data_IF_025824290143
#
_entry.id   IF_025824290143
#
_cell.length_a   1.000
_cell.length_b   1.000
_cell.length_c   1.000
_cell.angle_alpha   90.00
_cell.angle_beta   90.00
_cell.angle_gamma   90.00
#
_symmetry.space_group_name_H-M   'P 1'
#
loop_
_entity.id
_entity.type
_entity.pdbx_description
1 polymer ?
#
# COMPACT_ATOMS: atom_id res chain seq x y z
N UNK A 1 -61.89 -21.93 -65.65
CA UNK A 1 -61.35 -21.98 -64.35
C UNK A 1 -60.45 -23.08 -64.55
N UNK A 2 -58.90 -23.17 -64.89
CA UNK A 2 -57.90 -24.45 -64.69
C UNK A 2 -57.85 -24.83 -63.11
N UNK A 3 -58.40 -25.54 -62.67
CA UNK A 3 -57.60 -26.43 -61.47
C UNK A 3 -56.09 -26.72 -61.15
N UNK A 4 -55.66 -26.24 -60.76
CA UNK A 4 -53.79 -27.06 -60.42
C UNK A 4 -54.14 -28.36 -60.06
N UNK A 5 -53.08 -28.82 -60.36
CA UNK A 5 -53.22 -30.75 -60.13
C UNK A 5 -52.12 -30.34 -58.55
N UNK A 6 -52.41 -31.69 -58.02
CA UNK A 6 -52.05 -32.12 -56.83
C UNK A 6 -50.49 -31.71 -57.21
N UNK A 7 -50.15 -31.65 -57.63
CA UNK A 7 -48.02 -32.11 -58.03
C UNK A 7 -48.09 -30.63 -57.82
N UNK A 8 -48.32 -29.67 -58.86
CA UNK A 8 -47.97 -28.46 -58.87
C UNK A 8 -48.30 -27.46 -57.23
N UNK A 9 -49.12 -27.42 -56.49
CA UNK A 9 -49.52 -27.16 -55.36
C UNK A 9 -48.44 -27.67 -54.49
N UNK A 10 -48.03 -29.30 -54.50
CA UNK A 10 -46.36 -29.63 -53.85
C UNK A 10 -45.59 -29.57 -53.59
N UNK A 11 -44.98 -28.49 -55.23
CA UNK A 11 -43.72 -27.66 -55.77
C UNK A 11 -43.67 -26.41 -55.11
N UNK A 12 -44.88 -26.03 -55.45
CA UNK A 12 -45.26 -24.38 -55.07
C UNK A 12 -45.23 -24.66 -53.07
N UNK A 13 -46.08 -25.90 -52.88
CA UNK A 13 -45.52 -25.63 -51.10
C UNK A 13 -44.00 -25.77 -50.75
N UNK A 14 -43.53 -26.64 -51.68
CA UNK A 14 -42.00 -26.92 -51.10
C UNK A 14 -40.98 -25.54 -51.58
N UNK A 15 -41.56 -24.95 -52.48
CA UNK A 15 -40.48 -23.85 -52.31
C UNK A 15 -40.90 -23.13 -51.53
N UNK A 16 -41.87 -22.45 -50.51
CA UNK A 16 -42.39 -21.76 -49.71
C UNK A 16 -41.60 -22.11 -48.48
N UNK A 17 -41.75 -23.35 -48.49
CA UNK A 17 -40.91 -23.91 -47.43
C UNK A 17 -39.29 -23.30 -46.92
N UNK A 18 -38.91 -23.65 -48.48
CA UNK A 18 -37.85 -23.37 -48.61
C UNK A 18 -37.25 -21.99 -48.11
N UNK A 19 -37.96 -21.18 -48.86
CA UNK A 19 -37.66 -19.88 -48.45
C UNK A 19 -37.96 -19.63 -46.96
N UNK A 20 -39.10 -20.25 -46.48
CA UNK A 20 -39.73 -19.78 -44.67
C UNK A 20 -38.21 -20.23 -44.37
N UNK A 21 -37.43 -21.42 -44.60
CA UNK A 21 -36.29 -22.00 -43.49
C UNK A 21 -35.05 -21.14 -43.84
N UNK A 22 -35.19 -20.32 -45.17
CA UNK A 22 -33.66 -19.58 -45.34
C UNK A 22 -33.88 -18.32 -44.63
N UNK A 23 -35.27 -17.89 -44.59
CA UNK A 23 -35.31 -16.45 -43.43
C UNK A 23 -35.25 -16.89 -42.19
N UNK A 24 -35.61 -18.11 -41.61
CA UNK A 24 -35.68 -18.59 -40.21
C UNK A 24 -33.92 -18.55 -40.28
N UNK A 25 -33.25 -18.98 -40.55
CA UNK A 25 -31.69 -19.40 -40.52
C UNK A 25 -31.07 -17.90 -40.66
N UNK A 26 -31.38 -16.62 -41.09
CA UNK A 26 -31.21 -15.50 -41.11
C UNK A 26 -31.89 -14.98 -40.34
N UNK A 27 -32.76 -15.02 -39.60
CA UNK A 27 -33.12 -14.80 -38.31
C UNK A 27 -32.47 -14.77 -37.18
N UNK A 28 -31.95 -16.76 -36.76
CA UNK A 28 -31.55 -16.89 -35.98
C UNK A 28 -29.81 -16.45 -35.73
N UNK A 29 -29.36 -16.47 -37.18
CA UNK A 29 -28.02 -15.38 -37.41
C UNK A 29 -27.84 -14.37 -36.78
N UNK A 30 -28.77 -13.68 -37.11
CA UNK A 30 -29.50 -11.71 -36.94
C UNK A 30 -28.77 -12.16 -35.23
N UNK A 31 -30.19 -13.12 -34.47
CA UNK A 31 -30.19 -13.12 -32.80
C UNK A 31 -28.40 -13.33 -32.77
N UNK A 32 -28.14 -14.46 -32.69
CA UNK A 32 -26.69 -14.75 -32.48
C UNK A 32 -25.47 -13.74 -32.63
N UNK A 33 -25.54 -13.05 -33.58
CA UNK A 33 -24.81 -11.87 -33.65
C UNK A 33 -24.88 -10.68 -32.67
N UNK A 34 -26.54 -10.35 -32.73
CA UNK A 34 -26.95 -9.39 -31.53
C UNK A 34 -26.63 -9.81 -30.07
N UNK A 35 -26.70 -11.14 -29.52
CA UNK A 35 -26.64 -11.64 -28.38
C UNK A 35 -24.96 -10.95 -28.05
N UNK A 36 -24.13 -11.75 -29.21
CA UNK A 36 -22.27 -11.64 -29.15
C UNK A 36 -22.27 -10.11 -29.01
N UNK A 37 -22.76 -9.41 -29.94
CA UNK A 37 -22.41 -7.88 -29.45
C UNK A 37 -22.87 -7.08 -28.54
N UNK A 38 -23.99 -7.73 -27.68
CA UNK A 38 -24.54 -7.26 -26.38
C UNK A 38 -23.54 -7.85 -25.63
N UNK A 39 -23.55 -9.00 -25.62
CA UNK A 39 -22.10 -9.49 -24.58
C UNK A 39 -20.55 -8.85 -24.60
N UNK A 40 -20.38 -8.33 -25.51
CA UNK A 40 -19.12 -7.59 -25.78
C UNK A 40 -18.84 -6.37 -25.10
N UNK A 41 -20.50 -5.81 -25.45
CA UNK A 41 -20.31 -4.32 -24.99
C UNK A 41 -20.68 -4.47 -23.35
N UNK A 42 -21.24 -5.32 -23.08
CA UNK A 42 -21.79 -5.23 -21.45
C UNK A 42 -20.65 -5.74 -20.73
N UNK A 43 -19.38 -6.93 -21.38
CA UNK A 43 -18.19 -7.23 -20.58
C UNK A 43 -17.32 -5.59 -20.90
N UNK A 44 -17.41 -5.18 -22.04
CA UNK A 44 -16.38 -4.06 -21.98
C UNK A 44 -16.64 -2.92 -21.04
N UNK A 45 -17.87 -2.10 -20.71
CA UNK A 45 -18.22 -2.04 -19.92
C UNK A 45 -17.92 -2.02 -18.58
N UNK A 46 -18.69 -3.42 -18.11
CA UNK A 46 -17.70 -3.74 -16.82
C UNK A 46 -16.19 -3.62 -16.26
N UNK A 47 -15.34 -4.38 -17.33
CA UNK A 47 -13.82 -3.96 -17.41
C UNK A 47 -13.53 -2.20 -17.36
N UNK A 48 -14.22 -1.41 -17.74
CA UNK A 48 -13.87 -0.02 -17.78
C UNK A 48 -14.63 0.49 -16.73
N UNK A 49 -15.42 -0.19 -16.24
CA UNK A 49 -15.69 0.04 -14.75
C UNK A 49 -14.81 -0.27 -14.15
N UNK A 50 -14.00 -1.52 -13.56
CA UNK A 50 -13.27 -2.30 -13.27
C UNK A 50 -12.19 -1.38 -12.26
N UNK A 51 -11.56 -0.90 -14.00
CA UNK A 51 -10.39 -0.14 -14.19
C UNK A 51 -10.48 1.48 -13.84
N UNK A 52 -11.75 1.70 -13.95
CA UNK A 52 -11.71 3.32 -13.29
C UNK A 52 -12.03 3.12 -11.75
N UNK A 53 -12.76 2.03 -11.07
CA UNK A 53 -12.71 2.00 -9.38
C UNK A 53 -10.87 1.66 -9.07
N UNK A 54 -10.25 0.75 -10.29
CA UNK A 54 -8.81 1.09 -9.69
C UNK A 54 -8.11 2.00 -9.99
N UNK A 55 -8.28 2.72 -10.68
CA UNK A 55 -7.51 3.80 -11.25
C UNK A 55 -8.02 5.05 -9.65
N UNK A 56 -9.19 5.07 -9.64
CA UNK A 56 -9.47 5.83 -8.35
C UNK A 56 -9.40 5.51 -7.01
N UNK A 57 -9.25 4.29 -6.55
CA UNK A 57 -8.50 3.30 -5.58
C UNK A 57 -6.59 3.81 -5.33
N UNK A 58 -6.68 3.71 -7.03
CA UNK A 58 -5.00 3.68 -6.87
C UNK A 58 -4.30 5.16 -6.91
N UNK A 59 -5.40 6.31 -7.52
CA UNK A 59 -5.00 7.46 -7.30
C UNK A 59 -4.88 8.08 -5.49
N UNK A 60 -6.19 7.41 -5.19
CA UNK A 60 -6.67 7.94 -3.56
C UNK A 60 -5.75 7.28 -2.61
N UNK A 61 -5.18 5.94 -2.94
CA UNK A 61 -3.67 5.22 -2.37
C UNK A 61 -2.49 6.34 -2.74
N UNK A 62 -2.56 7.18 -3.48
CA UNK A 62 -1.50 7.60 -3.83
C UNK A 62 -1.33 9.23 -3.30
N UNK A 63 -2.41 9.70 -2.85
CA UNK A 63 -2.36 11.07 -2.52
C UNK A 63 -2.75 10.67 -0.73
N UNK A 64 -2.60 9.87 -0.36
CA UNK A 64 -2.58 9.18 1.05
C UNK A 64 -0.97 8.47 1.10
N UNK A 65 0.13 8.43 0.44
CA UNK A 65 1.29 8.06 0.48
C UNK A 65 1.89 9.41 1.34
N UNK A 66 2.29 9.04 2.60
CA UNK A 66 3.47 9.66 3.61
C UNK A 66 4.28 9.74 3.09
N UNK A 67 5.71 10.33 2.99
CA UNK A 67 6.41 10.30 2.59
C UNK A 67 7.50 10.85 3.92
N UNK A 68 7.55 10.24 4.63
CA UNK A 68 8.15 10.82 6.06
C UNK A 68 10.14 10.48 5.75
N UNK A 69 10.53 12.04 5.56
CA UNK A 69 11.87 12.49 5.69
C UNK A 69 12.51 12.90 7.13
N UNK A 70 13.68 12.41 7.64
CA UNK A 70 14.11 13.07 9.08
C UNK A 70 15.58 14.44 8.55
N UNK A 71 15.03 15.07 9.45
CA UNK A 71 16.17 16.49 9.83
C UNK A 71 17.23 15.87 11.15
N UNK A 72 18.45 15.37 10.96
CA UNK A 72 19.24 15.33 12.20
C UNK A 72 19.43 16.64 13.04
N UNK A 73 19.33 16.61 14.10
CA UNK A 73 19.01 17.79 14.72
C UNK A 73 20.20 17.56 16.17
N UNK A 74 20.27 18.44 16.95
CA UNK A 74 20.89 18.40 18.06
C UNK A 74 22.49 17.56 18.10
N UNK A 75 23.26 17.40 17.05
CA UNK A 75 24.73 16.79 16.51
C UNK A 75 24.07 15.28 16.53
N UNK A 76 22.90 14.86 16.34
CA UNK A 76 22.81 13.40 16.49
C UNK A 76 21.79 12.96 17.55
N UNK A 77 21.11 13.72 18.14
CA UNK A 77 20.36 13.28 19.56
C UNK A 77 18.95 12.97 18.54
N UNK A 78 18.60 13.88 18.12
CA UNK A 78 17.19 14.06 17.88
C UNK A 78 17.06 14.19 16.28
N UNK A 79 15.92 13.18 15.99
CA UNK A 79 15.53 13.14 13.83
C UNK A 79 13.82 14.01 14.45
N UNK A 80 14.26 15.35 13.43
CA UNK A 80 13.14 15.95 13.05
C UNK A 80 12.06 15.33 11.96
N UNK A 81 11.18 14.69 11.62
CA UNK A 81 10.08 14.30 10.67
C UNK A 81 9.43 15.39 10.05
N UNK A 82 9.65 15.29 8.65
CA UNK A 82 8.93 15.86 7.73
C UNK A 82 8.45 15.31 6.76
N UNK A 83 7.12 15.77 6.29
CA UNK A 83 6.31 15.36 4.95
C UNK A 83 6.52 16.43 4.23
N UNK A 84 6.73 16.16 2.97
CA UNK A 84 6.92 17.37 2.14
C UNK A 84 5.62 17.80 1.57
N UNK A 85 4.56 17.08 2.29
CA UNK A 85 3.05 17.14 1.45
C UNK A 85 1.81 17.32 2.63
N UNK A 86 2.63 17.25 3.53
CA UNK A 86 1.12 17.32 5.01
C UNK A 86 1.68 17.90 6.49
N UNK A 87 1.05 18.51 6.71
CA UNK A 87 1.44 18.95 8.01
C UNK A 87 1.21 17.55 9.28
N UNK A 88 2.09 17.21 9.71
CA UNK A 88 1.89 15.80 10.63
C UNK A 88 1.59 16.37 12.09
N UNK A 89 0.42 16.32 12.34
CA UNK A 89 -0.32 16.89 13.75
C UNK A 89 -0.11 15.49 14.67
N UNK A 90 -0.70 14.07 15.03
CA UNK A 90 -0.63 13.47 15.74
C UNK A 90 0.44 11.99 15.32
N UNK A 91 1.80 12.15 15.96
CA UNK A 91 2.65 11.73 15.41
C UNK A 91 2.60 10.21 16.86
N UNK A 92 2.76 9.05 16.46
CA UNK A 92 2.86 8.17 17.56
C UNK A 92 4.28 7.07 16.91
N UNK A 93 5.25 7.13 17.67
CA UNK A 93 6.29 6.06 17.17
C UNK A 93 6.17 5.08 18.56
N UNK A 94 6.47 3.79 17.50
CA UNK A 94 6.28 2.23 18.37
C UNK A 94 7.41 1.79 18.20
N UNK A 95 7.75 1.15 19.14
CA UNK A 95 9.43 0.83 19.02
C UNK A 95 9.01 -0.87 18.99
N UNK A 96 9.77 -1.65 18.50
CA UNK A 96 9.75 -3.23 18.59
C UNK A 96 9.64 -3.61 20.46
N UNK A 97 8.75 -4.48 20.80
CA UNK A 97 8.28 -4.98 21.89
C UNK A 97 9.55 -5.60 22.59
N UNK A 98 10.76 -6.53 22.11
CA UNK A 98 12.03 -7.18 22.52
C UNK A 98 12.71 -5.76 22.98
N UNK A 99 12.84 -4.33 22.65
CA UNK A 99 13.39 -3.25 23.43
C UNK A 99 12.84 -3.01 24.56
N UNK A 100 11.61 -3.64 25.17
CA UNK A 100 10.98 -3.15 26.04
C UNK A 100 10.87 -1.22 26.07
N UNK A 101 10.43 -0.95 24.81
CA UNK A 101 10.23 0.77 25.11
C UNK A 101 9.09 1.02 24.43
N UNK A 102 8.13 1.84 25.78
CA UNK A 102 6.69 2.28 25.23
C UNK A 102 6.73 2.81 23.92
N UNK A 103 5.68 3.00 23.80
CA UNK A 103 5.34 4.07 22.46
C UNK A 103 5.12 5.42 22.69
N UNK A 104 5.97 6.19 21.88
CA UNK A 104 6.41 7.56 22.60
C UNK A 104 5.63 8.74 21.20
N UNK A 105 5.22 9.48 22.10
CA UNK A 105 4.03 10.45 21.22
C UNK A 105 4.78 11.92 21.81
N UNK A 106 5.45 12.54 20.73
CA UNK A 106 5.93 14.01 21.10
C UNK A 106 5.05 15.05 21.19
N UNK A 107 4.63 15.77 22.06
CA UNK A 107 4.09 16.27 22.71
C UNK A 107 3.70 17.70 21.65
N UNK A 108 5.20 18.06 20.78
CA UNK A 108 4.56 19.13 20.00
C UNK A 108 5.46 19.41 18.23
N UNK A 109 6.83 19.20 18.73
CA UNK A 109 7.08 18.83 17.30
C UNK A 109 7.26 17.37 16.54
N UNK A 110 6.71 16.52 15.40
CA UNK A 110 7.21 15.33 15.02
C UNK A 110 8.46 14.89 15.30
N UNK A 111 9.09 14.88 16.42
CA UNK A 111 10.41 13.95 16.45
C UNK A 111 10.41 12.60 17.20
N UNK A 112 12.14 11.92 16.90
CA UNK A 112 12.21 10.89 17.33
C UNK A 112 13.58 11.34 18.17
N UNK A 113 13.23 11.46 19.58
CA UNK A 113 14.38 11.46 20.76
C UNK A 113 15.14 10.07 20.71
N UNK A 114 16.48 10.29 20.31
CA UNK A 114 17.49 8.63 20.80
C UNK A 114 17.64 8.19 22.03
N UNK A 115 17.43 9.81 23.21
CA UNK A 115 16.66 9.33 24.23
C UNK A 115 16.04 7.78 25.28
N UNK A 116 15.14 7.91 23.82
CA UNK A 116 13.88 7.29 24.57
C UNK A 116 14.50 5.53 24.40
N UNK A 117 15.65 5.27 23.33
CA UNK A 117 16.10 4.36 22.93
C UNK A 117 17.41 3.67 22.86
N UNK A 118 18.34 5.23 23.60
CA UNK A 118 19.99 4.51 23.92
C UNK A 118 20.25 3.74 25.15
N UNK A 119 19.40 3.85 25.99
CA UNK A 119 19.73 3.01 27.21
C UNK A 119 19.41 1.36 26.78
N UNK A 120 18.41 1.01 26.30
CA UNK A 120 18.40 -0.20 25.48
C UNK A 120 19.36 -0.69 24.55
N UNK A 121 19.56 0.36 23.08
CA UNK A 121 20.76 0.16 22.19
C UNK A 121 22.30 -0.09 23.30
N UNK A 122 22.64 0.43 23.77
CA UNK A 122 23.51 0.51 24.14
C UNK A 122 23.95 -0.74 25.17
N UNK A 123 22.70 -1.31 25.82
CA UNK A 123 22.21 -2.33 26.53
C UNK A 123 22.40 -4.08 25.34
N UNK A 124 22.16 -3.71 24.27
CA UNK A 124 21.85 -4.76 23.16
C UNK A 124 23.43 -5.26 23.09
N UNK A 125 23.61 -3.71 22.62
CA UNK A 125 25.69 -3.42 21.71
C UNK A 125 26.48 -4.00 22.79
N UNK A 126 26.36 -4.06 24.13
CA UNK A 126 27.18 -3.98 25.44
C UNK A 126 28.17 -5.73 25.17
N UNK A 127 29.12 -5.78 25.42
CA UNK A 127 30.45 -6.50 25.28
C UNK A 127 30.88 -6.33 24.03
N UNK A 128 30.75 -5.67 22.44
CA UNK A 128 30.80 -5.81 21.75
C UNK A 128 31.89 -4.54 21.64
N UNK A 129 32.20 -4.06 20.63
CA UNK A 129 33.09 -2.51 19.78
C UNK A 129 31.97 -1.49 20.30
N UNK A 130 33.36 -0.53 20.55
CA UNK A 130 32.11 0.47 21.32
C UNK A 130 31.82 1.36 19.82
N UNK A 131 32.20 1.30 18.81
CA UNK A 131 32.00 1.72 17.49
C UNK A 131 30.82 0.78 16.47
N UNK A 132 30.05 1.32 16.99
CA UNK A 132 28.91 0.37 15.90
C UNK A 132 27.83 1.13 15.18
N UNK A 133 27.26 0.57 14.37
CA UNK A 133 26.40 1.28 13.10
C UNK A 133 25.40 0.18 12.99
N UNK A 134 24.24 0.47 12.97
CA UNK A 134 22.88 -0.59 12.34
C UNK A 134 21.48 0.24 12.41
N UNK A 135 20.63 -0.19 12.14
CA UNK A 135 19.29 -0.13 11.63
C UNK A 135 18.23 -0.03 13.05
N UNK A 136 17.15 0.45 13.35
CA UNK A 136 16.56 0.22 14.49
C UNK A 136 15.25 0.17 13.48
N UNK A 137 14.19 -0.33 13.00
CA UNK A 137 12.98 -0.71 12.68
C UNK A 137 11.96 0.19 13.77
N UNK A 138 11.12 0.70 13.28
CA UNK A 138 9.85 1.48 14.05
C UNK A 138 8.83 2.18 12.87
N UNK A 139 7.60 1.95 14.25
CA UNK A 139 6.16 1.68 13.24
C UNK A 139 5.70 3.27 13.49
N UNK A 140 5.38 4.36 12.47
CA UNK A 140 5.22 5.66 12.86
C UNK A 140 4.32 5.67 12.30
N UNK A 141 3.23 6.31 13.12
CA UNK A 141 1.82 6.26 12.90
C UNK A 141 1.72 7.83 12.93
N UNK A 142 0.97 8.37 12.32
CA UNK A 142 0.49 9.93 11.93
C UNK A 142 -0.73 10.03 11.35
N UNK A 143 -1.78 11.29 12.30
CA UNK A 143 -2.90 11.24 12.10
C UNK A 143 -2.81 12.73 11.28
N UNK A 144 -3.50 12.92 10.06
CA UNK A 144 -3.20 14.12 9.40
C UNK A 144 -4.64 14.60 8.93
N UNK A 145 -4.97 15.66 8.36
CA UNK A 145 -6.08 16.22 7.61
C UNK A 145 -6.12 16.46 6.47
N UNK A 146 -6.99 15.62 5.89
CA UNK A 146 -6.92 15.98 4.20
C UNK A 146 -8.42 16.28 4.26
N UNK A 147 -8.54 17.78 3.98
CA UNK A 147 -9.58 18.65 3.77
C UNK A 147 -10.58 18.84 5.60
N UNK A 148 -11.71 18.16 5.96
CA UNK A 148 -12.65 18.02 6.90
C UNK A 148 -12.36 16.49 7.63
N UNK A 149 -11.79 15.96 7.15
CA UNK A 149 -11.42 14.37 7.53
C UNK A 149 -10.21 14.10 7.99
N UNK A 150 -10.18 13.74 9.05
CA UNK A 150 -9.28 12.96 10.03
C UNK A 150 -8.51 11.59 9.34
N UNK A 151 -7.56 11.93 8.71
CA UNK A 151 -7.04 10.45 8.22
C UNK A 151 -5.88 10.40 9.15
N UNK A 152 -5.30 8.67 9.09
CA UNK A 152 -4.74 8.01 9.36
C UNK A 152 -3.63 7.28 8.60
N UNK A 153 -2.31 7.52 8.56
CA UNK A 153 -1.62 6.28 8.13
C UNK A 153 -0.45 5.95 8.88
N UNK A 154 0.20 5.04 8.55
CA UNK A 154 1.41 4.08 9.46
C UNK A 154 2.98 3.91 8.37
N UNK A 155 3.41 3.19 8.42
CA UNK A 155 4.79 3.27 7.97
C UNK A 155 5.83 2.26 9.03
N UNK A 156 6.63 1.63 8.47
CA UNK A 156 8.20 1.21 8.95
C UNK A 156 9.14 1.74 8.79
N UNK A 157 9.41 2.84 9.50
CA UNK A 157 10.50 3.14 8.83
C UNK A 157 11.88 3.05 9.73
N UNK A 158 13.60 2.95 9.47
CA UNK A 158 14.59 1.68 10.07
C UNK A 158 15.31 3.44 10.48
N UNK A 159 15.19 3.49 11.64
CA UNK A 159 15.80 4.55 11.90
C UNK A 159 17.71 4.01 11.84
N UNK A 160 18.66 5.08 11.31
CA UNK A 160 20.00 4.55 11.46
C UNK A 160 20.70 5.51 12.65
N UNK A 161 21.26 4.75 13.17
CA UNK A 161 22.19 4.81 14.27
C UNK A 161 23.78 4.38 14.81
N UNK A 162 24.34 5.16 15.26
CA UNK A 162 25.69 4.45 15.81
C UNK A 162 25.64 4.43 17.39
N UNK A 163 26.67 4.14 17.53
CA UNK A 163 27.40 4.12 18.85
C UNK A 163 28.91 4.61 18.47
N UNK A 164 29.27 5.49 19.47
CA UNK A 164 30.62 5.68 19.41
C UNK A 164 31.79 5.58 21.32
N UNK A 165 32.84 5.38 21.06
CA UNK A 165 33.20 5.48 22.77
C UNK A 165 33.91 6.96 23.29
N UNK A 166 33.30 7.11 24.09
CA UNK A 166 33.76 8.27 25.01
C UNK A 166 34.88 7.89 25.55
N UNK A 167 35.61 9.05 25.78
CA UNK A 167 37.18 9.35 26.40
C UNK A 167 36.88 8.76 27.94
N UNK A 168 36.12 7.83 28.36
CA UNK A 168 36.00 7.85 29.79
C UNK A 168 34.78 6.55 29.92
N UNK A 169 35.20 5.58 29.19
CA UNK A 169 34.55 4.26 29.43
C UNK A 169 32.66 4.22 29.22
N UNK A 170 32.52 5.62 29.11
CA UNK A 170 30.78 5.54 28.60
C UNK A 170 30.83 5.18 26.68
N UNK A 171 29.77 4.79 26.60
CA UNK A 171 29.24 5.04 25.08
C UNK A 171 27.99 6.00 24.88
N UNK A 172 28.28 6.83 23.33
CA UNK A 172 27.37 7.66 22.93
C UNK A 172 26.26 7.17 22.16
N UNK A 173 25.38 7.04 22.09
CA UNK A 173 24.23 6.68 21.08
C UNK A 173 24.17 8.14 20.29
N UNK A 174 24.03 7.83 18.86
CA UNK A 174 23.60 9.15 17.80
C UNK A 174 22.40 8.69 16.61
N UNK A 175 21.64 9.22 16.36
CA UNK A 175 20.66 9.22 15.31
C UNK A 175 21.14 9.83 13.99
N UNK A 176 21.33 8.51 13.15
CA UNK A 176 22.13 9.69 11.89
C UNK A 176 21.29 9.74 10.61
N UNK A 177 19.99 8.75 10.60
CA UNK A 177 18.83 9.09 9.88
C UNK A 177 17.90 8.68 9.81
N UNK A 178 16.73 8.75 8.73
CA UNK A 178 15.62 7.51 8.71
C UNK A 178 15.46 7.33 7.39
N UNK A 179 15.50 6.27 7.34
CA UNK A 179 14.87 5.62 5.81
C UNK A 179 13.47 4.86 5.92
N UNK A 180 12.69 4.76 4.82
CA UNK A 180 11.27 4.37 4.44
C UNK A 180 12.09 2.65 4.47
N UNK A 181 11.60 1.48 5.17
CA UNK A 181 11.70 0.21 4.44
C UNK A 181 10.67 -0.13 4.18
N UNK A 182 9.03 0.02 4.78
CA UNK A 182 7.54 -0.50 4.29
C UNK A 182 6.70 0.58 4.18
N UNK A 183 5.91 1.12 3.66
CA UNK A 183 4.66 1.34 3.94
C UNK A 183 3.34 1.01 4.63
N UNK A 184 2.81 1.23 5.53
CA UNK A 184 1.86 0.73 6.58
C UNK A 184 2.69 -0.53 7.00
N UNK A 185 2.01 -1.30 8.36
CA UNK A 185 2.46 -2.08 8.77
C UNK A 185 1.70 -2.37 10.39
N UNK A 186 2.24 -2.92 11.03
CA UNK A 186 1.58 -3.35 12.49
C UNK A 186 2.88 -3.75 13.32
N UNK A 187 2.37 -3.91 14.69
CA UNK A 187 3.33 -3.91 15.84
C UNK A 187 3.87 -5.85 15.35
N UNK A 188 3.36 -6.73 15.06
CA UNK A 188 3.60 -8.02 14.47
C UNK A 188 4.78 -8.10 13.71
N UNK A 189 4.57 -7.18 12.04
CA UNK A 189 5.49 -7.16 11.27
C UNK A 189 6.78 -6.36 11.73
N UNK A 190 6.83 -5.29 12.74
CA UNK A 190 7.99 -4.56 13.33
C UNK A 190 8.99 -5.71 13.97
N UNK A 191 7.85 -6.11 14.80
CA UNK A 191 9.02 -7.26 15.68
C UNK A 191 9.38 -8.62 15.06
N UNK A 192 8.81 -9.05 13.85
CA UNK A 192 9.20 -10.08 12.81
C UNK A 192 10.47 -9.75 12.41
N UNK A 193 10.17 -8.42 11.74
CA UNK A 193 11.68 -7.62 11.29
C UNK A 193 12.58 -7.61 12.38
N UNK A 194 12.63 -7.48 13.21
CA UNK A 194 13.30 -6.96 14.61
C UNK A 194 13.93 -8.21 14.88
N UNK A 195 13.05 -9.48 14.82
CA UNK A 195 13.75 -10.09 15.68
C UNK A 195 14.71 -11.08 14.11
N UNK A 196 14.48 -10.72 13.36
CA UNK A 196 15.84 -10.94 11.99
C UNK A 196 16.95 -10.25 12.16
N UNK A 197 16.63 -9.35 12.64
CA UNK A 197 17.89 -7.73 12.33
C UNK A 197 18.32 -7.26 13.39
N UNK A 198 18.00 -7.45 14.84
CA UNK A 198 18.42 -7.52 15.92
C UNK A 198 20.01 -7.45 15.75
N UNK A 199 20.43 -6.38 16.30
CA UNK A 199 22.12 -6.34 16.37
C UNK A 199 22.49 -7.62 17.79
N UNK A 200 23.31 -8.34 17.06
CA UNK A 200 24.20 -9.07 18.38
C UNK A 200 25.68 -8.40 18.65
N UNK A 201 25.64 -8.85 20.16
CA UNK A 201 26.67 -7.83 21.28
C UNK A 201 27.97 -8.87 20.63
#
# INVERSE_FOLDING_TARGET
MSTETPTERREAAATRRRWVTLAEVVAVAGVLIAALTLWTNWSDHRANEADKIAAQSSAARERTKIDLSAIVQDGGNTLLLKDARHDLQDVTITFPRALGVSPQRPPAEPIIDGSWVSDAMLKLTDGGSDDRAGRLPVLVSVQYFDGDTTRTASGIYDVIWKTHGRRWRSRAFQLEGLQVRQRGGDQAKLDAIWVKEKPTA
#
